data_IF_199775901674
#
_entry.id   IF_199775901674
#
_cell.length_a   1.000
_cell.length_b   1.000
_cell.length_c   1.000
_cell.angle_alpha   90.00
_cell.angle_beta   90.00
_cell.angle_gamma   90.00
#
_symmetry.space_group_name_H-M   'P 1'
#
loop_
_entity.id
_entity.type
_entity.pdbx_description
1 polymer ?
#
# COMPACT_ATOMS: atom_id res chain seq x y z
N UNK A 1 57.29 4.13 -21.61
CA UNK A 1 57.08 3.79 -19.90
C UNK A 1 56.46 4.12 -19.05
N UNK A 2 55.29 3.66 -18.63
CA UNK A 2 54.34 3.90 -18.11
C UNK A 2 54.30 4.01 -16.75
N UNK A 3 54.07 5.07 -16.05
CA UNK A 3 53.67 5.47 -14.51
C UNK A 3 52.28 5.46 -14.25
N UNK A 4 52.03 4.59 -13.32
CA UNK A 4 50.40 4.26 -13.01
C UNK A 4 49.46 5.25 -12.14
N UNK A 5 48.77 5.99 -12.83
CA UNK A 5 47.66 6.63 -11.93
C UNK A 5 47.14 5.41 -11.02
N UNK A 6 47.13 6.27 -9.63
CA UNK A 6 46.67 5.62 -8.18
C UNK A 6 45.33 6.40 -8.12
N UNK A 7 44.24 5.68 -8.55
CA UNK A 7 42.78 5.76 -7.97
C UNK A 7 42.41 5.71 -6.57
N UNK A 8 42.24 6.61 -6.22
CA UNK A 8 41.81 7.06 -5.05
C UNK A 8 40.08 6.32 -4.37
N UNK A 9 39.93 5.52 -4.13
CA UNK A 9 38.47 5.07 -3.90
C UNK A 9 38.27 5.44 -2.18
N UNK A 10 37.48 6.72 -2.87
CA UNK A 10 36.88 7.28 -1.57
C UNK A 10 35.81 6.63 -1.51
N UNK A 11 35.65 5.44 -0.03
CA UNK A 11 35.01 4.44 0.40
C UNK A 11 33.81 5.69 1.35
N UNK A 12 32.63 5.82 0.89
CA UNK A 12 31.41 6.68 1.52
C UNK A 12 30.92 5.55 2.83
N UNK A 13 31.20 5.55 3.66
CA UNK A 13 30.51 4.96 4.54
C UNK A 13 29.00 5.61 4.61
N UNK A 14 28.39 4.92 4.25
CA UNK A 14 26.41 5.14 4.48
C UNK A 14 26.14 4.84 6.24
N UNK A 15 26.02 5.43 7.16
CA UNK A 15 25.77 5.65 8.35
C UNK A 15 24.46 4.99 8.48
N UNK A 16 24.44 3.44 9.41
CA UNK A 16 23.28 2.51 9.20
C UNK A 16 22.86 2.59 10.45
N UNK A 17 22.14 3.73 10.68
CA UNK A 17 21.16 4.23 12.10
C UNK A 17 20.11 3.00 12.32
N UNK A 18 20.64 1.71 12.74
CA UNK A 18 19.39 0.87 13.22
C UNK A 18 19.00 1.41 14.56
N UNK A 19 18.02 1.76 14.09
CA UNK A 19 16.98 1.71 15.64
C UNK A 19 16.36 0.82 16.08
N UNK A 20 17.05 0.09 16.27
CA UNK A 20 16.19 -1.52 17.02
C UNK A 20 16.51 -1.38 18.48
N UNK A 21 15.15 -0.67 18.66
CA UNK A 21 14.83 -0.88 20.47
C UNK A 21 13.78 -2.25 20.54
N UNK A 22 14.08 -3.11 20.61
CA UNK A 22 13.47 -4.58 21.56
C UNK A 22 14.07 -4.38 22.57
N UNK A 23 13.15 -4.27 23.25
CA UNK A 23 12.94 -4.80 24.76
C UNK A 23 12.36 -3.65 25.73
N UNK A 24 10.89 -3.91 26.09
CA UNK A 24 10.12 -3.67 27.17
C UNK A 24 9.01 -4.43 27.55
N UNK A 25 9.17 -5.10 28.03
CA UNK A 25 7.75 -6.06 28.22
C UNK A 25 7.18 -5.18 29.40
N UNK A 26 5.98 -4.45 29.22
CA UNK A 26 4.79 -3.83 29.37
C UNK A 26 3.59 -3.68 28.78
N UNK A 27 2.77 -4.54 29.34
CA UNK A 27 1.15 -4.46 28.38
C UNK A 27 0.74 -3.46 27.57
N UNK A 28 1.55 -2.72 26.64
CA UNK A 28 1.12 -1.77 25.57
C UNK A 28 0.46 -2.20 24.18
N UNK A 29 -0.93 -1.84 24.05
CA UNK A 29 -1.20 -1.67 22.99
C UNK A 29 -0.83 -1.03 22.17
N UNK A 30 0.47 -1.48 21.37
CA UNK A 30 1.90 -1.28 20.92
C UNK A 30 2.19 -1.90 19.39
N UNK A 31 2.03 -1.26 18.23
CA UNK A 31 1.89 -2.19 16.88
C UNK A 31 3.60 -2.58 16.80
N UNK A 32 3.31 -3.53 16.26
CA UNK A 32 5.05 -4.66 15.64
C UNK A 32 4.93 -4.32 14.38
N UNK A 33 6.32 -3.83 14.25
CA UNK A 33 7.34 -3.87 12.96
C UNK A 33 7.58 -4.89 12.77
N UNK A 34 7.89 -5.52 11.87
CA UNK A 34 8.93 -6.83 11.23
C UNK A 34 9.50 -6.01 9.80
N UNK A 35 10.66 -6.15 9.77
CA UNK A 35 11.18 -6.12 8.13
C UNK A 35 10.85 -7.02 7.41
N UNK A 36 10.46 -6.57 6.08
CA UNK A 36 9.75 -7.45 4.94
C UNK A 36 10.65 -8.30 3.75
N UNK A 37 10.77 -9.61 3.19
CA UNK A 37 11.70 -9.37 2.13
C UNK A 37 10.80 -9.01 1.08
N UNK A 38 11.80 -8.02 0.25
CA UNK A 38 11.57 -7.63 -1.17
C UNK A 38 11.97 -8.76 -2.17
N UNK A 39 10.83 -8.83 -2.56
CA UNK A 39 10.53 -9.64 -3.67
C UNK A 39 10.98 -8.61 -5.62
N UNK A 40 11.10 -9.19 -6.49
CA UNK A 40 11.60 -8.48 -7.61
C UNK A 40 11.52 -9.70 -8.56
N UNK A 41 11.00 -9.04 -9.49
CA UNK A 41 10.40 -9.43 -11.43
C UNK A 41 10.86 -8.96 -12.44
N UNK A 42 12.02 -9.43 -13.35
CA UNK A 42 12.60 -9.02 -14.24
C UNK A 42 11.64 -8.58 -15.66
N UNK A 43 11.52 -7.24 -15.23
CA UNK A 43 10.01 -6.56 -16.13
C UNK A 43 11.47 -5.78 -16.98
N UNK A 44 12.11 -6.44 -18.43
CA UNK A 44 12.56 -5.28 -19.38
C UNK A 44 12.37 -4.19 -19.97
N UNK A 45 11.11 -3.71 -19.36
CA UNK A 45 10.28 -2.63 -20.71
C UNK A 45 8.98 -2.05 -19.69
N UNK A 46 9.97 -1.69 -18.42
CA UNK A 46 8.62 -0.94 -17.89
C UNK A 46 8.63 0.49 -17.97
N UNK A 47 7.45 0.80 -18.67
CA UNK A 47 7.43 2.34 -18.67
C UNK A 47 6.74 2.79 -17.29
N UNK A 48 7.17 4.20 -16.88
CA UNK A 48 6.79 4.82 -15.89
C UNK A 48 5.99 6.28 -16.48
N UNK A 49 5.39 6.58 -15.70
CA UNK A 49 5.21 8.20 -15.78
C UNK A 49 6.42 9.05 -15.91
N UNK A 50 6.55 10.04 -16.74
CA UNK A 50 7.61 11.21 -16.60
C UNK A 50 7.62 11.75 -14.82
N UNK A 51 8.82 10.88 -14.43
CA UNK A 51 8.92 12.54 -13.14
C UNK A 51 8.79 14.22 -13.62
N UNK A 52 8.39 15.07 -12.68
CA UNK A 52 8.16 15.04 -11.44
C UNK A 52 6.87 14.31 -11.00
N UNK A 53 5.99 13.69 -12.45
CA UNK A 53 4.84 13.09 -11.91
C UNK A 53 4.66 11.68 -11.74
N UNK A 54 3.82 11.04 -10.91
CA UNK A 54 3.76 10.01 -10.18
C UNK A 54 2.42 9.64 -10.55
N UNK A 55 1.89 8.45 -11.07
CA UNK A 55 0.54 7.68 -11.23
C UNK A 55 0.56 6.23 -10.00
N UNK A 56 -0.37 6.71 -9.02
CA UNK A 56 -0.50 6.14 -8.05
C UNK A 56 -1.60 5.58 -7.80
N UNK A 57 -2.36 3.90 -7.85
CA UNK A 57 -3.48 3.43 -7.19
C UNK A 57 -3.58 2.90 -5.80
N UNK A 58 -4.80 2.68 -5.21
CA UNK A 58 -5.28 1.99 -4.13
C UNK A 58 -6.22 1.28 -4.93
N UNK A 59 -6.39 -0.80 -4.27
CA UNK A 59 -7.15 -1.05 -4.25
C UNK A 59 -7.23 -2.23 -3.39
N UNK A 60 -8.54 -2.60 -2.98
CA UNK A 60 -8.79 -3.89 -2.37
C UNK A 60 -9.39 -5.01 -3.42
N UNK A 61 -8.48 -6.06 -3.13
CA UNK A 61 -8.56 -7.19 -4.52
C UNK A 61 -9.84 -8.56 -4.09
N UNK A 62 -10.30 -8.16 -2.29
CA UNK A 62 -11.34 -8.49 -2.38
C UNK A 62 -11.42 -10.57 -2.14
N UNK A 63 -9.96 -10.50 -2.18
CA UNK A 63 -9.52 -11.98 -1.90
C UNK A 63 -9.64 -12.31 -3.58
N UNK A 64 -9.16 -11.76 -4.61
CA UNK A 64 -9.07 -12.34 -6.57
C UNK A 64 -10.86 -12.43 -6.64
N UNK A 65 -11.89 -12.22 -5.51
CA UNK A 65 -13.10 -13.05 -5.89
C UNK A 65 -14.27 -12.24 -6.74
N UNK A 66 -13.98 -11.10 -7.01
CA UNK A 66 -14.64 -10.00 -7.54
C UNK A 66 -15.92 -9.76 -6.87
N UNK A 67 -17.13 -10.23 -7.61
CA UNK A 67 -18.33 -10.48 -7.09
C UNK A 67 -19.14 -10.90 -6.39
N UNK A 68 -18.37 -12.31 -6.43
CA UNK A 68 -18.35 -13.82 -5.88
C UNK A 68 -18.82 -13.04 -4.40
N UNK A 69 -20.34 -13.90 -4.16
CA UNK A 69 -20.54 -13.43 -2.59
C UNK A 69 -19.54 -14.10 -1.18
N UNK A 70 -18.28 -15.07 -1.38
CA UNK A 70 -17.68 -15.51 -0.57
C UNK A 70 -16.25 -15.79 -1.28
N UNK A 71 -15.39 -16.24 -1.22
CA UNK A 71 -13.73 -16.27 -1.70
C UNK A 71 -13.74 -18.04 -2.14
N UNK A 72 -14.23 -18.68 -0.92
CA UNK A 72 -14.79 -20.01 -1.14
C UNK A 72 -15.64 -20.20 -2.32
N UNK A 73 -16.26 -19.64 -2.68
CA UNK A 73 -16.90 -19.98 -4.34
C UNK A 73 -16.39 -19.96 -5.47
N UNK A 74 -14.72 -19.09 -5.07
CA UNK A 74 -14.53 -18.91 -6.58
C UNK A 74 -13.12 -20.18 -6.52
N UNK A 75 -12.48 -20.78 -7.48
CA UNK A 75 -11.48 -21.87 -7.48
C UNK A 75 -10.51 -20.94 -8.28
N UNK A 76 -9.24 -21.24 -8.54
CA UNK A 76 -7.81 -20.83 -8.14
C UNK A 76 -7.70 -20.17 -9.80
N UNK A 77 -8.21 -20.88 -10.83
CA UNK A 77 -8.60 -20.83 -12.34
C UNK A 77 -9.13 -19.40 -12.48
N UNK A 78 -9.86 -19.32 -11.60
CA UNK A 78 -11.23 -17.86 -11.77
C UNK A 78 -10.48 -17.00 -11.01
N UNK A 79 -10.33 -17.35 -10.50
CA UNK A 79 -9.28 -16.42 -9.07
C UNK A 79 -8.06 -15.84 -9.88
N UNK A 80 -7.41 -16.38 -10.61
CA UNK A 80 -5.95 -16.08 -12.20
C UNK A 80 -6.82 -14.98 -12.90
N UNK A 81 -8.10 -15.58 -13.10
CA UNK A 81 -8.91 -15.17 -14.50
C UNK A 81 -9.20 -13.20 -14.13
N UNK A 82 -10.17 -13.18 -12.78
CA UNK A 82 -9.91 -12.31 -12.12
C UNK A 82 -8.55 -11.34 -12.41
N UNK A 83 -7.72 -11.59 -11.18
CA UNK A 83 -6.21 -11.27 -11.22
C UNK A 83 -5.52 -11.10 -12.70
N UNK A 84 -5.96 -11.26 -13.67
CA UNK A 84 -4.85 -10.49 -15.20
C UNK A 84 -6.52 -9.77 -15.71
N UNK A 85 -7.20 -9.58 -15.22
CA UNK A 85 -8.16 -8.53 -15.52
C UNK A 85 -7.65 -7.32 -14.86
N UNK A 86 -7.60 -7.33 -13.55
CA UNK A 86 -6.77 -6.25 -12.68
C UNK A 86 -5.48 -5.91 -13.53
N UNK A 87 -4.56 -6.65 -13.64
CA UNK A 87 -2.86 -6.80 -13.94
C UNK A 87 -3.31 -5.83 -15.53
N UNK A 88 -4.65 -6.54 -16.39
CA UNK A 88 -4.19 -5.65 -17.58
C UNK A 88 -4.74 -4.15 -17.56
N UNK A 89 -6.00 -3.87 -16.18
CA UNK A 89 -6.61 -2.69 -16.19
C UNK A 89 -5.23 -1.51 -15.75
N UNK A 90 -4.22 -1.92 -14.85
CA UNK A 90 -3.17 -1.30 -14.27
C UNK A 90 -2.27 -0.95 -15.51
N UNK A 91 -2.18 -1.75 -16.03
CA UNK A 91 -1.17 -1.83 -17.60
C UNK A 91 -1.36 -0.46 -18.42
N UNK A 92 -2.87 -0.63 -19.24
CA UNK A 92 -3.40 -0.07 -19.64
C UNK A 92 -3.46 1.72 -19.06
N UNK A 93 -3.65 1.51 -17.40
CA UNK A 93 -3.78 2.93 -16.61
C UNK A 93 -2.29 3.51 -16.57
N UNK A 94 -0.82 2.39 -17.08
CA UNK A 94 0.08 2.85 -16.54
C UNK A 94 0.95 3.66 -15.16
N UNK A 95 -0.06 2.98 -14.14
CA UNK A 95 -0.29 2.76 -12.77
C UNK A 95 1.35 2.41 -12.48
N UNK A 96 2.22 3.76 -11.70
CA UNK A 96 3.51 3.32 -11.24
C UNK A 96 3.63 2.38 -9.82
N UNK A 97 2.99 2.85 -9.18
CA UNK A 97 2.84 2.78 -7.66
C UNK A 97 1.33 1.77 -7.19
N UNK A 98 1.14 0.73 -6.58
CA UNK A 98 0.02 0.17 -6.24
C UNK A 98 -0.40 -0.23 -4.47
N UNK A 99 -0.99 0.45 -4.15
CA UNK A 99 -1.20 -0.40 -2.84
C UNK A 99 -2.26 -1.10 -2.91
N UNK A 100 -2.27 -2.35 -2.69
CA UNK A 100 -3.42 -3.19 -2.41
C UNK A 100 -3.80 -3.92 -0.91
N UNK A 101 -4.85 -4.22 -0.55
CA UNK A 101 -5.65 -4.94 0.78
C UNK A 101 -6.31 -6.14 0.09
N UNK A 102 -6.65 -6.31 1.19
CA UNK A 102 -7.18 -8.26 1.14
C UNK A 102 -6.33 -9.14 0.49
N UNK A 103 -5.02 -9.00 0.11
CA UNK A 103 -3.66 -8.92 -0.71
C UNK A 103 -3.84 -10.78 0.08
N UNK A 104 -3.78 -11.73 -0.65
CA UNK A 104 -3.68 -13.42 -0.14
C UNK A 104 -2.18 -13.57 -0.69
N UNK A 105 -1.38 -13.92 0.02
CA UNK A 105 -0.66 -15.23 0.07
C UNK A 105 -0.91 -16.73 -0.35
N UNK A 106 -0.29 -17.39 -0.56
CA UNK A 106 -0.44 -18.95 -1.29
C UNK A 106 -1.17 -19.85 0.18
N UNK A 107 -2.07 -20.00 0.02
CA UNK A 107 -3.25 -20.68 1.17
C UNK A 107 -4.18 -21.40 0.65
N UNK A 108 -5.26 -22.39 0.98
CA UNK A 108 -6.22 -22.83 0.39
C UNK A 108 -7.35 -22.25 -0.02
N UNK A 109 -7.72 -20.85 0.62
CA UNK A 109 -8.80 -20.25 0.02
C UNK A 109 -8.47 -19.44 -0.80
N UNK A 110 -6.91 -19.28 -1.67
CA UNK A 110 -6.30 -18.16 -2.30
C UNK A 110 -6.39 -19.41 -3.65
N UNK A 111 -6.48 -20.59 -3.51
CA UNK A 111 -5.88 -21.48 -5.22
C UNK A 111 -5.01 -21.90 -5.03
N UNK A 112 -4.08 -21.77 -3.68
CA UNK A 112 -2.71 -22.69 -3.42
C UNK A 112 -1.63 -21.62 -4.24
N UNK A 113 -2.33 -20.67 -4.40
CA UNK A 113 -0.95 -19.38 -4.92
C UNK A 113 -0.79 -17.98 -4.85
N UNK A 114 0.18 -17.37 -4.67
CA UNK A 114 0.23 -15.89 -3.85
C UNK A 114 -0.31 -14.39 -5.10
N UNK A 115 -1.58 -13.81 -5.02
CA UNK A 115 -2.02 -13.13 -5.28
C UNK A 115 -0.76 -11.87 -6.15
N UNK A 116 -0.15 -11.84 -5.34
CA UNK A 116 0.62 -10.54 -5.13
C UNK A 116 1.66 -10.74 -5.94
N UNK A 117 2.41 -11.67 -6.04
CA UNK A 117 3.38 -12.45 -6.86
C UNK A 117 3.08 -12.91 -8.08
N UNK A 118 1.76 -13.12 -8.23
CA UNK A 118 0.72 -13.16 -9.54
C UNK A 118 0.97 -11.75 -10.63
N UNK A 119 0.03 -11.06 -9.50
CA UNK A 119 -0.44 -9.77 -10.09
C UNK A 119 1.25 -9.06 -10.17
N UNK A 120 2.31 -8.74 -9.56
CA UNK A 120 3.52 -8.26 -9.98
C UNK A 120 3.91 -9.08 -11.58
N UNK A 121 3.88 -10.17 -11.30
CA UNK A 121 4.23 -10.79 -12.65
C UNK A 121 3.59 -10.44 -14.00
N UNK A 122 2.28 -10.20 -14.00
CA UNK A 122 1.65 -10.32 -14.78
C UNK A 122 1.63 -8.89 -15.59
N UNK A 123 1.10 -8.04 -14.29
CA UNK A 123 0.94 -6.47 -14.40
C UNK A 123 1.95 -5.65 -14.77
N UNK A 124 3.57 -6.08 -14.75
CA UNK A 124 4.94 -5.60 -15.12
C UNK A 124 5.35 -4.72 -14.08
N UNK A 125 5.42 -4.77 -12.75
CA UNK A 125 5.83 -4.96 -11.60
C UNK A 125 6.77 -5.00 -11.15
N UNK A 126 8.46 -4.98 -11.21
CA UNK A 126 9.37 -5.36 -11.11
C UNK A 126 9.85 -5.52 -9.53
N UNK A 127 9.48 -5.02 -8.59
CA UNK A 127 9.24 -4.94 -7.13
C UNK A 127 8.21 -5.35 -6.20
N UNK A 128 8.21 -5.89 -4.91
CA UNK A 128 6.65 -6.01 -4.44
C UNK A 128 6.91 -6.50 -2.92
N UNK A 129 5.93 -5.82 -2.03
CA UNK A 129 6.72 -6.25 -0.71
C UNK A 129 5.02 -6.82 -0.43
N UNK A 130 5.23 -7.68 0.42
CA UNK A 130 3.69 -8.01 0.88
C UNK A 130 3.94 -8.59 2.96
N UNK A 131 2.63 -7.97 3.19
CA UNK A 131 2.67 -7.77 4.80
C UNK A 131 1.58 -9.15 4.90
N UNK A 132 1.77 -10.27 5.77
CA UNK A 132 0.17 -10.71 6.15
C UNK A 132 0.43 -10.66 7.24
N UNK A 133 -1.10 -9.94 7.55
CA UNK A 133 -1.49 -9.44 8.98
C UNK A 133 -2.33 -10.61 9.45
N UNK A 134 -2.99 -11.50 8.65
CA UNK A 134 -3.91 -12.58 9.22
C UNK A 134 -3.70 -14.00 8.67
N UNK A 135 -3.17 -14.91 9.16
CA UNK A 135 -2.86 -16.01 8.95
C UNK A 135 -3.24 -17.14 9.54
N UNK A 136 -3.69 -18.46 8.90
CA UNK A 136 -4.54 -19.58 9.48
C UNK A 136 -3.86 -20.40 8.18
N UNK A 137 -4.68 -21.72 8.57
CA UNK A 137 -4.76 -22.74 7.62
C UNK A 137 -5.18 -22.46 6.33
N UNK A 138 -6.17 -22.62 6.40
CA UNK A 138 -7.23 -22.20 5.89
C UNK A 138 -6.95 -20.72 4.78
N UNK A 139 -6.52 -19.51 5.26
CA UNK A 139 -6.19 -18.15 5.11
C UNK A 139 -5.03 -17.37 5.17
N UNK A 140 -4.43 -17.13 4.45
CA UNK A 140 -3.44 -16.00 4.74
C UNK A 140 -3.32 -15.02 4.01
N UNK A 141 -3.69 -13.82 4.44
CA UNK A 141 -3.62 -12.49 3.36
C UNK A 141 -3.22 -11.28 4.51
N UNK A 142 -2.72 -10.15 3.86
CA UNK A 142 -2.85 -8.63 4.15
C UNK A 142 -3.03 -7.20 3.36
N UNK A 143 -1.33 -7.06 3.21
CA UNK A 143 -1.62 -5.72 2.48
C UNK A 143 -0.53 -5.88 1.71
N UNK A 144 0.33 -4.93 0.42
CA UNK A 144 1.10 -5.15 -0.29
C UNK A 144 1.93 -3.65 -1.10
N UNK A 145 2.13 -3.69 -1.53
CA UNK A 145 2.75 -2.74 -2.50
C UNK A 145 3.27 -3.40 -3.43
N UNK A 146 2.74 -2.98 -4.80
CA UNK A 146 3.41 -3.53 -5.92
C UNK A 146 3.99 -1.85 -6.57
N UNK A 147 5.53 -2.06 -7.27
CA UNK A 147 6.36 -0.79 -7.34
C UNK A 147 7.35 -0.98 -8.79
N UNK A 148 7.06 -0.46 -9.87
CA UNK A 148 7.79 0.00 -10.99
C UNK A 148 9.46 0.64 -10.39
N UNK A 149 9.05 1.32 -9.83
CA UNK A 149 10.58 1.10 -9.09
C UNK A 149 11.01 0.84 -7.91
N UNK A 150 12.65 1.13 -7.97
CA UNK A 150 12.95 -0.15 -6.43
C UNK A 150 12.73 0.24 -5.31
N UNK A 151 12.04 -0.79 -4.54
CA UNK A 151 12.06 -0.78 -3.52
C UNK A 151 12.95 -0.86 -2.24
N UNK A 152 13.76 0.07 -1.75
CA UNK A 152 15.07 0.15 -1.08
C UNK A 152 14.91 -0.65 0.57
N UNK A 153 13.59 -0.69 1.19
CA UNK A 153 13.14 -1.11 2.63
C UNK A 153 11.95 -0.98 2.64
N UNK A 154 11.12 -2.63 3.07
CA UNK A 154 9.60 -2.52 3.59
C UNK A 154 9.65 -3.19 4.75
N UNK A 155 8.45 -2.99 5.26
CA UNK A 155 8.00 -3.20 6.99
C UNK A 155 6.47 -3.49 7.08
N UNK A 156 6.04 -5.08 7.55
CA UNK A 156 5.19 -5.09 7.96
C UNK A 156 4.62 -4.37 9.58
N UNK A 157 3.97 -3.79 9.23
CA UNK A 157 3.25 -3.32 10.54
C UNK A 157 2.06 -3.70 11.07
N UNK A 158 1.63 -4.67 12.32
CA UNK A 158 0.36 -4.95 12.60
C UNK A 158 -0.15 -4.13 13.91
N UNK A 159 -1.32 -3.93 13.49
CA UNK A 159 -2.15 -3.32 14.52
C UNK A 159 -2.12 -4.10 15.83
N UNK A 160 -2.62 -3.66 16.93
CA UNK A 160 -2.84 -4.47 18.09
C UNK A 160 -4.12 -5.32 18.06
N UNK A 161 -4.04 -6.38 18.43
CA UNK A 161 -5.41 -7.61 18.20
C UNK A 161 -6.87 -6.64 18.88
N UNK A 162 -7.49 -7.16 17.66
CA UNK A 162 -8.58 -6.38 17.93
C UNK A 162 -10.00 -7.64 17.53
N UNK A 163 -10.12 -8.56 18.59
CA UNK A 163 -11.22 -9.54 18.55
C UNK A 163 -12.38 -8.83 18.84
N UNK A 164 -13.56 -9.63 17.98
CA UNK A 164 -13.85 -10.68 17.33
C UNK A 164 -13.09 -10.67 16.11
N UNK A 165 -13.14 -9.07 15.07
CA UNK A 165 -12.35 -8.98 13.90
C UNK A 165 -10.97 -9.66 13.58
N UNK A 166 -10.55 -9.87 12.59
CA UNK A 166 -9.15 -10.42 12.11
C UNK A 166 -7.84 -9.13 12.42
N UNK A 167 -7.17 -9.77 12.79
CA UNK A 167 -5.66 -8.78 12.66
C UNK A 167 -5.51 -8.00 11.13
N UNK A 168 -5.17 -6.83 11.61
CA UNK A 168 -4.90 -5.57 10.58
C UNK A 168 -3.77 -4.90 10.52
N UNK A 169 -3.31 -4.37 9.89
CA UNK A 169 -2.26 -3.73 9.96
C UNK A 169 -1.89 -3.32 8.37
N UNK A 170 -0.79 -2.32 7.82
CA UNK A 170 -0.10 -2.14 7.06
C UNK A 170 1.47 -2.19 6.38
N UNK A 171 1.22 -2.35 4.96
CA UNK A 171 2.95 -2.49 4.58
C UNK A 171 3.33 -1.44 4.36
N UNK A 172 4.68 -0.88 4.66
CA UNK A 172 5.35 0.25 4.39
C UNK A 172 6.30 0.28 3.77
N UNK A 173 6.84 0.84 2.59
CA UNK A 173 7.95 0.50 1.70
C UNK A 173 8.12 2.18 1.05
N UNK A 174 9.71 2.09 1.29
CA UNK A 174 10.53 3.13 0.93
C UNK A 174 10.57 3.05 -0.21
N UNK A 175 10.24 3.75 -1.51
CA UNK A 175 10.27 3.50 -2.91
C UNK A 175 11.52 4.59 -3.23
N UNK A 176 12.73 4.48 -4.23
CA UNK A 176 13.35 4.87 -5.03
C UNK A 176 13.18 5.56 -5.73
N UNK A 177 13.07 6.64 -6.21
CA UNK A 177 12.82 7.46 -7.41
C UNK A 177 13.40 7.31 -8.66
N UNK A 178 15.14 8.26 -8.02
CA UNK A 178 16.04 7.92 -8.87
C UNK A 178 17.12 8.25 -7.23
N UNK A 179 18.80 8.73 -8.38
CA UNK A 179 19.95 8.77 -6.86
C UNK A 179 19.55 9.41 -5.91
N UNK A 180 19.07 10.39 -5.50
CA UNK A 180 19.03 11.51 -4.25
C UNK A 180 17.49 11.69 -3.86
N UNK A 181 16.26 10.68 -4.45
CA UNK A 181 14.65 11.05 -3.82
C UNK A 181 14.27 10.03 -3.67
N UNK A 182 13.46 10.02 -2.63
CA UNK A 182 12.77 8.38 -2.32
C UNK A 182 12.08 9.09 -1.68
N UNK A 183 10.83 8.50 -1.79
CA UNK A 183 9.01 8.25 -1.08
C UNK A 183 8.65 7.32 -0.45
N UNK A 184 8.23 7.48 0.76
CA UNK A 184 7.36 6.56 1.86
C UNK A 184 6.25 6.48 1.02
N UNK A 185 5.82 4.73 1.03
CA UNK A 185 4.33 4.70 1.02
C UNK A 185 4.11 3.42 1.78
N UNK A 186 2.65 3.85 1.72
CA UNK A 186 1.84 2.46 3.04
C UNK A 186 0.78 2.56 2.39
N UNK A 187 0.54 0.96 2.17
CA UNK A 187 -0.51 0.45 1.89
C UNK A 187 -1.26 -0.30 3.07
N UNK A 188 -2.88 0.28 3.59
CA UNK A 188 -3.25 0.43 4.72
C UNK A 188 -4.94 -0.30 4.78
N UNK A 189 -5.37 -1.56 5.61
CA UNK A 189 -6.78 -1.55 5.61
C UNK A 189 -6.91 -1.77 7.42
N UNK A 190 -7.99 -1.20 7.77
CA UNK A 190 -8.62 -0.59 8.99
C UNK A 190 -9.61 -1.54 9.07
N UNK A 191 -10.16 -1.59 10.62
CA UNK A 191 -11.21 -2.23 10.72
C UNK A 191 -12.94 -2.57 10.15
N UNK A 192 -13.12 -2.91 9.71
CA UNK A 192 -14.65 -3.16 8.76
C UNK A 192 -15.77 -2.43 10.13
N UNK A 193 -15.56 -2.98 11.50
CA UNK A 193 -16.88 -3.15 12.01
C UNK A 193 -16.72 -2.15 12.75
N UNK A 194 -15.62 -1.75 13.40
CA UNK A 194 -16.01 -0.75 14.49
C UNK A 194 -14.62 0.66 14.53
N UNK A 195 -15.66 1.64 15.34
CA UNK A 195 -15.11 3.11 14.49
C UNK A 195 -14.22 3.33 15.43
N UNK A 196 -14.29 2.86 16.84
CA UNK A 196 -13.04 3.03 18.22
C UNK A 196 -11.81 2.73 17.72
N UNK A 197 -11.65 1.11 16.87
CA UNK A 197 -10.82 0.44 16.72
C UNK A 197 -10.45 1.13 15.61
N UNK A 198 -10.99 1.66 14.21
CA UNK A 198 -10.26 2.13 13.42
C UNK A 198 -9.42 3.43 13.74
N UNK A 199 -10.19 4.05 15.00
CA UNK A 199 -9.57 5.51 15.33
C UNK A 199 -8.42 5.15 16.01
N UNK A 200 -8.12 4.03 16.82
CA UNK A 200 -6.35 3.85 17.45
C UNK A 200 -5.73 3.19 16.46
N UNK A 201 -6.19 2.40 15.21
CA UNK A 201 -5.66 1.85 14.16
C UNK A 201 -4.84 3.46 13.60
N UNK A 202 -5.47 4.36 13.64
CA UNK A 202 -5.01 5.57 13.06
C UNK A 202 -4.22 6.23 13.88
N UNK A 203 -4.06 6.43 15.25
CA UNK A 203 -3.21 6.85 15.93
C UNK A 203 -1.88 6.18 16.14
N UNK A 204 -1.42 4.12 15.80
CA UNK A 204 -1.01 3.47 16.10
C UNK A 204 -0.47 3.82 14.11
N UNK A 205 -0.70 4.18 13.26
CA UNK A 205 -0.47 4.79 11.77
C UNK A 205 0.55 5.84 11.90
N UNK A 206 -0.15 7.02 12.45
CA UNK A 206 0.36 8.36 12.84
C UNK A 206 1.71 8.04 13.44
N UNK A 207 1.55 7.27 14.89
CA UNK A 207 3.02 7.69 15.55
C UNK A 207 3.99 6.32 15.57
N UNK A 208 3.45 5.53 14.07
CA UNK A 208 4.85 4.75 13.13
C UNK A 208 5.36 5.64 12.53
N UNK A 209 4.78 6.49 11.50
CA UNK A 209 5.14 7.32 10.70
C UNK A 209 5.55 8.76 11.13
N UNK A 210 5.71 8.94 12.28
CA UNK A 210 5.89 10.31 13.11
C UNK A 210 7.38 10.75 12.87
N UNK A 211 8.31 9.72 12.46
CA UNK A 211 9.53 10.03 12.74
C UNK A 211 10.08 10.02 10.46
N UNK A 212 9.37 9.79 9.75
CA UNK A 212 9.59 9.53 8.71
C UNK A 212 9.87 11.03 7.95
N UNK A 213 11.30 11.23 7.51
CA UNK A 213 12.04 12.11 6.82
C UNK A 213 11.47 11.80 5.38
N UNK A 214 11.25 11.64 4.40
CA UNK A 214 10.60 11.32 3.25
C UNK A 214 8.97 11.57 2.97
N UNK A 215 9.02 12.75 1.90
CA UNK A 215 7.33 12.64 1.50
C UNK A 215 6.60 11.18 1.63
N UNK A 216 5.43 10.86 1.81
CA UNK A 216 4.96 10.13 1.76
C UNK A 216 3.77 10.00 1.56
N UNK A 217 2.91 8.94 0.65
CA UNK A 217 1.94 8.56 0.31
C UNK A 217 1.19 7.51 1.36
N UNK A 218 -0.23 7.89 1.73
CA UNK A 218 -0.61 6.84 2.66
C UNK A 218 -2.20 6.29 1.72
N UNK A 219 -2.18 5.07 1.42
CA UNK A 219 -3.11 4.58 0.52
C UNK A 219 -3.85 3.52 1.31
N UNK A 220 -5.38 3.22 0.85
CA UNK A 220 -5.84 1.99 1.67
C UNK A 220 -7.25 2.05 0.97
N UNK A 221 -7.92 1.03 2.08
CA UNK A 221 -9.22 1.10 3.14
C UNK A 221 -9.27 1.31 3.91
N UNK A 222 -9.92 2.62 4.03
CA UNK A 222 -10.06 3.08 5.72
C UNK A 222 -11.61 2.89 6.29
N UNK A 223 -11.75 2.22 5.57
CA UNK A 223 -13.46 1.49 5.94
C UNK A 223 -14.52 3.01 6.65
N UNK A 224 -13.93 3.89 6.24
CA UNK A 224 -14.57 5.52 7.10
C UNK A 224 -14.70 6.67 5.27
N UNK A 225 -15.52 7.26 5.74
CA UNK A 225 -15.93 7.51 4.69
C UNK A 225 -15.83 9.09 4.24
N UNK A 226 -15.25 9.70 5.25
CA UNK A 226 -14.47 10.95 5.32
C UNK A 226 -15.83 12.35 5.35
N UNK A 227 -17.03 11.97 5.58
CA UNK A 227 -17.97 12.77 5.49
C UNK A 227 -17.99 14.45 6.31
N UNK A 228 -18.74 15.31 5.71
CA UNK A 228 -18.64 16.39 6.15
C UNK A 228 -19.71 17.09 6.81
N UNK A 229 -20.60 16.09 6.80
CA UNK A 229 -22.07 16.68 7.15
C UNK A 229 -22.09 15.63 8.74
N UNK A 230 -21.11 14.58 8.72
CA UNK A 230 -20.75 13.50 9.86
C UNK A 230 -19.36 13.18 9.98
N UNK A 231 -18.28 14.45 10.84
CA UNK A 231 -17.23 13.81 10.81
C UNK A 231 -17.02 12.41 11.42
N UNK A 232 -15.87 11.81 10.64
CA UNK A 232 -15.75 10.34 11.03
C UNK A 232 -14.01 9.95 11.35
N UNK A 233 -13.54 8.79 11.44
CA UNK A 233 -12.31 8.59 11.34
C UNK A 233 -11.12 9.14 10.75
N UNK A 234 -11.58 9.27 9.67
CA UNK A 234 -10.41 9.94 8.21
C UNK A 234 -10.53 11.17 8.70
N UNK A 235 -11.65 12.06 8.80
CA UNK A 235 -11.11 13.34 9.17
C UNK A 235 -10.91 13.51 10.32
N UNK A 236 -10.80 12.98 11.18
CA UNK A 236 -10.21 12.69 13.05
C UNK A 236 -8.39 12.99 12.40
N UNK A 237 -7.95 12.13 11.27
CA UNK A 237 -7.05 11.96 10.81
C UNK A 237 -6.27 12.79 10.44
N UNK A 238 -6.93 12.93 9.25
CA UNK A 238 -6.77 14.57 8.69
C UNK A 238 -6.39 15.91 9.19
N UNK A 239 -7.26 16.29 10.74
CA UNK A 239 -7.17 17.07 11.15
C UNK A 239 -5.60 16.86 12.36
N UNK A 240 -5.64 15.66 12.14
CA UNK A 240 -4.37 15.57 13.13
C UNK A 240 -3.30 15.24 13.00
N UNK A 241 -2.95 15.15 11.61
CA UNK A 241 -1.81 14.36 10.45
C UNK A 241 -1.55 15.43 10.08
N UNK A 242 -0.01 15.27 8.88
CA UNK A 242 0.32 16.54 8.24
C UNK A 242 -0.15 15.94 6.52
N UNK A 243 -1.52 15.43 6.56
CA UNK A 243 -1.82 14.76 5.60
C UNK A 243 -2.83 15.50 4.53
N UNK A 244 -2.96 15.25 3.47
CA UNK A 244 -4.22 15.91 2.59
C UNK A 244 -5.04 14.74 2.01
N UNK A 245 -6.17 15.09 2.24
CA UNK A 245 -7.05 14.57 1.23
C UNK A 245 -7.52 15.34 -0.13
N UNK A 246 -7.43 14.51 -1.63
CA UNK A 246 -8.88 14.71 -2.14
C UNK A 246 -10.20 15.30 -2.33
N UNK A 247 -10.67 16.28 -2.50
CA UNK A 247 -12.13 16.65 -2.26
C UNK A 247 -13.07 15.68 -0.85
N UNK A 248 -12.37 15.78 0.21
CA UNK A 248 -13.15 15.48 1.24
C UNK A 248 -14.82 15.37 1.23
N UNK A 249 -15.28 14.46 1.66
CA UNK A 249 -17.04 14.32 1.75
C UNK A 249 -17.77 14.61 0.18
N UNK A 250 -16.48 14.01 -1.12
CA UNK A 250 -17.68 14.28 -2.10
C UNK A 250 -18.11 13.01 -2.64
N UNK A 251 -19.32 12.57 -2.30
CA UNK A 251 -20.02 11.39 -2.67
C UNK A 251 -19.94 10.59 -3.68
N UNK A 252 -19.46 11.37 -5.03
CA UNK A 252 -19.25 10.91 -6.49
C UNK A 252 -18.09 9.83 -7.32
N UNK A 253 -17.12 10.15 -5.39
CA UNK A 253 -15.84 9.45 -5.41
C UNK A 253 -16.33 8.06 -5.07
N UNK A 254 -17.33 7.57 -4.74
CA UNK A 254 -17.62 6.36 -3.83
C UNK A 254 -16.77 5.17 -4.58
N UNK A 255 -15.97 4.63 -3.94
CA UNK A 255 -14.75 3.05 -4.43
C UNK A 255 -16.00 1.76 -3.76
N UNK A 256 -16.94 1.91 -2.82
CA UNK A 256 -17.27 0.77 -2.13
C UNK A 256 -19.06 1.18 -2.39
N UNK A 257 -19.77 0.37 -3.59
CA UNK A 257 -21.20 0.90 -3.83
C UNK A 257 -21.22 2.25 -3.92
N UNK A 258 -22.13 2.82 -2.82
CA UNK A 258 -22.45 4.42 -2.72
C UNK A 258 -21.77 5.13 -1.78
N UNK A 259 -20.60 3.94 -0.87
CA UNK A 259 -19.57 4.64 -0.04
C UNK A 259 -18.09 5.33 -0.82
N UNK A 260 -17.35 6.09 -0.48
CA UNK A 260 -15.88 6.42 -0.44
C UNK A 260 -14.84 5.76 0.44
N UNK A 261 -15.13 4.32 0.86
CA UNK A 261 -13.85 3.53 1.72
C UNK A 261 -12.76 3.46 1.46
N UNK A 262 -11.92 3.66 0.09
CA UNK A 262 -10.38 4.16 -0.41
C UNK A 262 -10.12 5.21 -0.76
N UNK A 263 -8.85 5.96 0.06
CA UNK A 263 -8.08 6.63 0.36
C UNK A 263 -6.85 6.85 -0.07
N UNK A 264 -6.00 8.06 -1.00
CA UNK A 264 -4.86 8.05 -0.98
C UNK A 264 -4.61 9.45 -0.52
N UNK A 265 -3.75 9.38 0.63
CA UNK A 265 -3.32 10.60 1.14
C UNK A 265 -2.01 11.30 0.97
N UNK A 266 -2.06 12.56 0.70
CA UNK A 266 0.12 12.72 0.67
C UNK A 266 0.06 13.49 1.57
N UNK A 267 1.34 13.84 2.00
CA UNK A 267 1.89 14.98 3.11
C UNK A 267 1.99 16.14 2.12
N UNK A 268 1.99 16.97 2.58
CA UNK A 268 2.03 18.49 2.65
C UNK A 268 2.95 18.91 1.34
N UNK A 269 4.28 18.47 0.93
CA UNK A 269 4.69 18.81 0.14
C UNK A 269 4.35 17.80 -1.79
N UNK A 270 3.86 16.70 -1.47
CA UNK A 270 2.97 16.19 -2.85
C UNK A 270 1.70 16.69 -3.41
N UNK A 271 1.70 17.47 -4.14
CA UNK A 271 0.22 17.81 -4.80
C UNK A 271 -0.70 17.25 -5.55
N UNK A 272 -2.05 16.78 -5.44
CA UNK A 272 -2.77 16.36 -6.48
C UNK A 272 -2.64 16.89 -7.73
N UNK A 273 -2.99 16.07 -8.91
CA UNK A 273 -3.07 17.09 -10.42
C UNK A 273 -4.19 16.72 -10.54
N UNK A 274 -4.86 15.28 -10.93
CA UNK A 274 -5.74 14.62 -10.96
C UNK A 274 -6.58 13.41 -10.37
N UNK A 275 -8.09 13.06 -10.44
CA UNK A 275 -8.59 11.78 -9.81
C UNK A 275 -9.19 10.95 -10.61
N UNK A 276 -9.27 9.78 -10.75
CA UNK A 276 -10.02 8.82 -11.10
C UNK A 276 -10.35 7.58 -10.51
N UNK A 277 -11.54 7.69 -10.13
CA UNK A 277 -12.12 6.30 -9.64
C UNK A 277 -12.59 5.04 -11.36
N UNK A 278 -11.86 3.88 -11.01
CA UNK A 278 -11.74 3.03 -11.89
C UNK A 278 -13.17 2.23 -12.22
N UNK A 279 -13.43 0.97 -13.11
CA UNK A 279 -14.79 0.33 -12.93
C UNK A 279 -14.91 -0.44 -12.03
N UNK A 280 -15.93 -1.03 -11.59
CA UNK A 280 -16.45 -1.99 -10.62
C UNK A 280 -16.32 -3.31 -11.05
N UNK A 281 -15.77 -3.17 -12.14
CA UNK A 281 -15.75 -5.03 -12.67
C UNK A 281 -14.66 -5.67 -12.09
N UNK A 282 -13.46 -5.42 -11.19
CA UNK A 282 -12.51 -5.60 -11.08
C UNK A 282 -12.61 -6.05 -9.57
N UNK A 283 -13.32 -5.76 -8.85
CA UNK A 283 -13.59 -6.08 -7.60
C UNK A 283 -14.66 -5.55 -7.09
N UNK A 284 -15.10 -6.10 -6.02
CA UNK A 284 -16.44 -5.26 -5.01
C UNK A 284 -15.68 -3.73 -4.67
N UNK A 285 -14.66 -3.19 -4.69
CA UNK A 285 -14.06 -2.14 -4.39
C UNK A 285 -13.59 -1.79 -5.96
N UNK A 286 -14.06 -0.23 -6.19
CA UNK A 286 -13.23 0.49 -7.64
C UNK A 286 -11.76 0.61 -7.08
N UNK A 287 -11.09 0.51 -8.03
CA UNK A 287 -9.76 0.71 -7.73
C UNK A 287 -9.98 2.60 -8.23
N UNK A 288 -8.63 3.09 -7.29
CA UNK A 288 -9.05 4.77 -6.74
C UNK A 288 -7.29 5.19 -7.37
N UNK A 289 -7.15 6.33 -8.52
CA UNK A 289 -6.10 6.37 -9.00
C UNK A 289 -6.07 7.97 -9.24
N UNK A 290 -4.23 8.58 -8.91
CA UNK A 290 -4.12 9.85 -8.73
C UNK A 290 -2.65 10.06 -9.80
N UNK A 291 -2.48 10.95 -10.65
CA UNK A 291 -1.98 11.88 -10.51
C UNK A 291 -1.41 12.64 -9.83
N UNK A 292 0.01 12.24 -9.14
CA UNK A 292 0.39 12.94 -7.96
C UNK A 292 1.89 13.88 -8.89
N UNK A 293 1.92 15.12 -8.29
CA UNK A 293 3.07 15.35 -8.18
C UNK A 293 4.03 15.78 -7.20
N UNK A 294 5.26 15.31 -7.12
CA UNK A 294 6.57 15.37 -6.68
C UNK A 294 7.17 16.47 -6.92
N UNK A 295 7.39 16.65 -5.50
CA UNK A 295 8.59 18.40 -5.29
C UNK A 295 10.33 18.07 -6.33
N UNK A 296 10.09 19.22 -6.91
CA UNK A 296 11.54 19.09 -7.64
C UNK A 296 12.72 19.51 -6.44
N UNK A 297 13.66 19.43 -6.44
CA UNK A 297 14.74 20.06 -5.49
C UNK A 297 15.19 21.23 -6.48
#
# INVERSE_FOLDING_TARGET
MTQPLRLAIKLVLFGLIMGLSACSSNGNNTASSVPLKIAYWPHPDVSTTPLPQLKVATLNLAHGRKHALNQLLVNGDTTKKNLLDIATYLQQQNIDIVALQEADASSSWSGGFDHVAYLAQHAGYRWYAHSIHSSSKLASYGTAILSKYPISEALAVNFAPSPPTTSKGFTHARIRLNSEQSLDVVSVHLDFSRASIRQQQLEQLNKQLKDTVNHTIIMGDFNSEGQLDKPDEVNHFLQHSPYRAFELGNKALASYKSKRLDWIFLSKDLSFIDYQVGPDSLSDHRPVIRLIQIPTH
#
